data_IF_742613274000
#
_entry.id   IF_742613274000
#
_cell.length_a   1.000
_cell.length_b   1.000
_cell.length_c   1.000
_cell.angle_alpha   90.00
_cell.angle_beta   90.00
_cell.angle_gamma   90.00
#
_symmetry.space_group_name_H-M   'P 1'
#
loop_
_entity.id
_entity.type
_entity.pdbx_description
1 polymer ?
#
# COMPACT_ATOMS: atom_id res chain seq x y z
N UNK A 1 58.07 -6.58 2.78
CA UNK A 1 57.62 -5.07 3.33
C UNK A 1 56.69 -4.80 2.21
N UNK A 2 55.84 -5.29 2.32
CA UNK A 2 54.17 -5.31 1.91
C UNK A 2 53.07 -6.64 1.89
N UNK A 3 52.56 -6.91 2.89
CA UNK A 3 51.08 -7.46 3.33
C UNK A 3 50.38 -7.67 4.51
N UNK A 4 50.68 -6.24 5.37
CA UNK A 4 49.98 -6.59 6.86
C UNK A 4 48.73 -5.43 6.78
N UNK A 5 48.46 -4.96 5.86
CA UNK A 5 47.35 -3.63 6.23
C UNK A 5 45.97 -3.98 5.78
N UNK A 6 45.59 -5.32 5.69
CA UNK A 6 43.70 -5.67 5.40
C UNK A 6 43.85 -6.94 6.58
N UNK A 7 43.52 -6.54 7.81
CA UNK A 7 43.45 -7.42 8.78
C UNK A 7 43.14 -6.88 9.95
N UNK A 8 42.27 -5.90 10.65
CA UNK A 8 41.96 -5.36 11.96
C UNK A 8 41.35 -4.00 11.90
N UNK A 9 40.12 -3.90 11.51
CA UNK A 9 39.23 -2.70 12.17
C UNK A 9 37.93 -3.31 12.26
N UNK A 10 37.54 -4.86 13.21
CA UNK A 10 36.59 -5.36 13.71
C UNK A 10 36.61 -5.47 15.25
N UNK A 11 36.10 -4.01 15.96
CA UNK A 11 35.84 -4.08 17.38
C UNK A 11 34.89 -3.27 17.94
N UNK A 12 34.23 -3.22 19.22
CA UNK A 12 32.81 -4.28 19.16
C UNK A 12 31.92 -3.26 19.51
N UNK A 13 30.72 -3.81 19.59
CA UNK A 13 29.22 -3.36 20.01
C UNK A 13 29.43 -2.62 21.18
N UNK A 14 28.78 -1.47 21.17
CA UNK A 14 28.54 -0.75 22.50
C UNK A 14 27.15 -1.34 23.52
N UNK A 15 27.65 -2.19 24.79
CA UNK A 15 27.16 -2.64 25.28
C UNK A 15 26.50 -1.32 26.15
N UNK A 16 25.03 -1.01 25.86
CA UNK A 16 24.05 -0.33 26.39
C UNK A 16 23.05 -0.70 27.10
N UNK A 17 23.43 -1.92 27.64
CA UNK A 17 22.35 -1.99 28.59
C UNK A 17 23.24 -2.22 30.01
N UNK A 18 23.03 -0.92 29.93
CA UNK A 18 23.63 -0.33 32.26
C UNK A 18 22.31 0.18 32.45
N UNK A 19 21.95 -0.74 33.51
CA UNK A 19 20.13 -0.64 34.64
C UNK A 19 21.11 0.88 35.44
N UNK A 20 19.81 2.07 35.21
CA UNK A 20 19.80 2.83 35.98
C UNK A 20 19.68 4.08 35.49
N UNK A 21 18.60 4.31 34.65
CA UNK A 21 18.22 5.84 34.51
C UNK A 21 16.58 5.41 34.02
N UNK A 22 16.25 4.74 33.66
CA UNK A 22 14.74 4.66 32.75
C UNK A 22 13.38 4.58 33.53
N UNK A 23 13.56 5.69 34.63
CA UNK A 23 11.87 5.85 35.54
C UNK A 23 11.91 7.58 34.97
N UNK A 24 12.50 8.39 34.59
CA UNK A 24 12.39 9.98 34.30
C UNK A 24 12.00 9.95 32.97
N UNK A 25 12.19 9.01 31.91
CA UNK A 25 11.87 9.33 30.25
C UNK A 25 10.17 9.06 30.07
N UNK A 26 9.96 8.13 30.37
CA UNK A 26 8.15 7.41 30.15
C UNK A 26 7.51 8.75 30.54
N UNK A 27 7.71 9.12 31.67
CA UNK A 27 6.80 10.76 32.29
C UNK A 27 6.72 11.46 31.22
N UNK A 28 7.79 12.21 30.27
CA UNK A 28 7.92 12.97 29.72
C UNK A 28 6.94 12.76 28.43
N UNK A 29 7.11 11.66 27.48
CA UNK A 29 6.27 11.27 26.38
C UNK A 29 4.84 11.75 26.87
N UNK A 30 4.32 11.16 27.84
CA UNK A 30 3.32 11.60 28.52
C UNK A 30 2.53 12.63 28.47
N UNK A 31 3.45 13.40 29.02
CA UNK A 31 2.94 14.66 29.26
C UNK A 31 2.38 15.88 28.02
N UNK A 32 3.85 15.63 27.27
CA UNK A 32 3.79 16.78 25.88
C UNK A 32 2.44 16.58 25.36
N UNK A 33 2.02 15.54 24.98
CA UNK A 33 0.51 15.86 24.53
C UNK A 33 -1.08 16.12 24.82
N UNK A 34 -0.51 16.94 25.77
CA UNK A 34 -1.50 17.06 27.07
C UNK A 34 -1.56 18.87 26.88
N UNK A 35 -0.86 19.47 26.71
CA UNK A 35 -0.77 21.49 26.61
C UNK A 35 -0.22 21.51 25.41
N UNK A 36 -0.42 21.34 24.23
CA UNK A 36 -0.36 22.08 23.09
C UNK A 36 -1.63 22.76 21.92
N UNK A 37 -2.02 23.88 23.18
CA UNK A 37 -3.01 24.79 22.58
C UNK A 37 -3.75 24.72 21.08
N UNK A 38 -5.17 24.98 21.08
CA UNK A 38 -5.96 25.46 20.48
C UNK A 38 -5.54 26.41 19.14
N UNK A 39 -4.72 26.07 18.32
CA UNK A 39 -4.65 26.93 16.70
C UNK A 39 -5.47 26.04 15.82
N UNK A 40 -6.67 26.95 15.50
CA UNK A 40 -7.21 26.08 14.31
C UNK A 40 -6.79 25.98 13.01
N UNK A 41 -5.52 25.19 13.03
CA UNK A 41 -4.66 24.37 12.01
C UNK A 41 -5.94 23.65 11.11
N UNK A 42 -6.47 24.32 10.08
CA UNK A 42 -6.65 24.00 9.19
C UNK A 42 -6.88 22.23 8.74
N UNK A 43 -7.97 21.67 8.86
CA UNK A 43 -8.04 20.15 9.31
C UNK A 43 -7.28 19.53 7.92
N UNK A 44 -7.32 19.89 7.14
CA UNK A 44 -6.41 19.60 5.54
C UNK A 44 -5.54 20.90 4.89
N UNK A 45 -4.71 20.79 5.21
CA UNK A 45 -3.89 21.87 3.93
C UNK A 45 -3.90 21.19 2.86
N UNK A 46 -3.66 22.24 1.34
CA UNK A 46 -3.45 21.75 -0.38
C UNK A 46 -2.29 21.01 0.08
N UNK A 47 -1.03 20.91 0.76
CA UNK A 47 -0.05 20.19 0.80
C UNK A 47 -0.68 18.49 1.35
N UNK A 48 -1.63 18.55 2.06
CA UNK A 48 -2.34 17.58 2.91
C UNK A 48 -2.92 16.46 2.20
N UNK A 49 -3.33 17.61 0.94
CA UNK A 49 -4.56 16.97 -0.27
C UNK A 49 -3.93 16.18 -1.08
N UNK A 50 -2.30 16.97 -2.03
CA UNK A 50 -1.66 16.36 -2.82
C UNK A 50 -1.00 15.34 -2.11
N UNK A 51 -1.04 15.22 -0.84
CA UNK A 51 -0.66 13.95 -0.22
C UNK A 51 -1.24 12.39 -0.13
N UNK A 52 -2.46 12.79 -0.06
CA UNK A 52 -4.03 11.88 0.30
C UNK A 52 -4.20 11.71 -1.40
N UNK A 53 -3.86 12.48 -2.67
CA UNK A 53 -4.07 12.16 -3.70
C UNK A 53 -2.93 11.00 -4.06
N UNK A 54 -1.96 11.56 -3.73
CA UNK A 54 -0.56 10.31 -4.04
C UNK A 54 -1.25 9.38 -3.60
N UNK A 55 -1.65 8.85 -2.19
CA UNK A 55 -1.36 7.95 -1.52
C UNK A 55 -2.91 7.73 -1.97
N UNK A 56 -3.80 7.82 -2.32
CA UNK A 56 -5.51 7.66 -3.02
C UNK A 56 -5.10 6.30 -4.46
N UNK A 57 -4.16 7.00 -5.26
CA UNK A 57 -3.53 6.86 -6.28
C UNK A 57 -2.65 5.50 -6.03
N UNK A 58 -1.84 5.39 -5.32
CA UNK A 58 -1.32 4.27 -4.76
C UNK A 58 -2.20 2.85 -4.77
N UNK A 59 -3.29 3.06 -4.13
CA UNK A 59 -3.66 1.92 -2.91
C UNK A 59 -5.30 1.71 -4.08
N UNK A 60 -5.73 2.71 -4.42
CA UNK A 60 -7.21 2.73 -5.16
C UNK A 60 -7.15 1.40 -6.38
N UNK A 61 -5.47 2.13 -7.14
CA UNK A 61 -5.48 1.28 -8.47
C UNK A 61 -5.90 -0.19 -8.12
N UNK A 62 -4.58 -0.78 -7.73
CA UNK A 62 -4.84 -1.99 -7.15
C UNK A 62 -5.78 -2.67 -6.21
N UNK A 63 -6.77 -2.01 -5.61
CA UNK A 63 -7.51 -2.79 -4.65
C UNK A 63 -8.96 -2.53 -5.40
N UNK A 64 -8.83 -1.65 -6.30
CA UNK A 64 -10.88 -1.85 -6.41
C UNK A 64 -10.58 -2.85 -8.14
N UNK A 65 -9.79 -3.14 -8.83
CA UNK A 65 -9.79 -4.03 -9.93
C UNK A 65 -9.64 -5.95 -9.10
N UNK A 66 -9.49 -5.47 -7.83
CA UNK A 66 -9.31 -7.09 -7.16
C UNK A 66 -10.46 -7.30 -6.67
N UNK A 67 -11.25 -6.74 -6.14
CA UNK A 67 -12.84 -6.53 -5.55
C UNK A 67 -13.60 -6.95 -5.41
N UNK A 68 -14.32 -7.06 -7.20
CA UNK A 68 -15.30 -8.01 -7.76
C UNK A 68 -14.90 -9.77 -7.65
N UNK A 69 -13.32 -9.91 -8.16
CA UNK A 69 -13.25 -11.20 -7.99
C UNK A 69 -13.18 -11.58 -6.58
N UNK A 70 -12.40 -10.59 -5.90
CA UNK A 70 -12.81 -11.05 -4.63
C UNK A 70 -14.11 -11.39 -4.01
N UNK A 71 -15.07 -10.66 -3.85
CA UNK A 71 -15.99 -10.89 -3.62
C UNK A 71 -17.24 -12.04 -4.15
N UNK A 72 -16.91 -12.04 -5.41
CA UNK A 72 -17.34 -13.78 -6.21
C UNK A 72 -16.73 -14.82 -5.54
N UNK A 73 -15.59 -14.67 -5.16
CA UNK A 73 -15.29 -15.87 -4.41
C UNK A 73 -15.34 -16.75 -3.65
N UNK A 74 -15.48 -15.65 -2.96
CA UNK A 74 -16.02 -16.29 -0.85
C UNK A 74 -17.26 -15.54 -0.25
N UNK A 75 -18.14 -14.57 -1.43
CA UNK A 75 -19.33 -13.93 -1.12
C UNK A 75 -19.19 -13.06 -0.07
N UNK A 76 -20.23 -12.34 -0.28
CA UNK A 76 -20.83 -11.24 0.41
C UNK A 76 -19.95 -10.99 1.88
N UNK A 77 -20.70 -11.84 2.55
CA UNK A 77 -20.26 -12.21 4.17
C UNK A 77 -18.72 -12.13 4.43
N UNK A 78 -17.90 -13.37 3.57
CA UNK A 78 -16.65 -13.36 4.59
C UNK A 78 -15.53 -12.13 3.19
N UNK A 79 -16.25 -12.03 2.36
CA UNK A 79 -15.46 -10.88 1.78
C UNK A 79 -15.80 -9.25 2.35
N UNK A 80 -16.63 -9.13 2.48
CA UNK A 80 -16.34 -7.73 3.60
C UNK A 80 -16.07 -8.12 5.03
N UNK A 81 -15.92 -9.19 5.67
CA UNK A 81 -15.52 -9.40 7.13
C UNK A 81 -13.54 -9.28 6.56
N UNK A 82 -13.18 -10.09 5.99
CA UNK A 82 -12.02 -10.01 5.43
C UNK A 82 -11.48 -8.62 4.60
N UNK A 83 -12.49 -7.13 4.27
CA UNK A 83 -12.10 -6.00 3.42
C UNK A 83 -11.67 -5.18 4.82
N UNK A 84 -12.73 -5.41 6.01
CA UNK A 84 -12.87 -4.74 7.17
C UNK A 84 -11.80 -5.10 8.21
N UNK A 85 -11.15 -6.24 8.05
CA UNK A 85 -10.30 -6.64 9.08
C UNK A 85 -8.99 -6.10 8.46
N UNK A 86 -8.45 -6.73 6.81
CA UNK A 86 -7.68 -6.09 6.55
C UNK A 86 -7.37 -4.63 6.29
N UNK A 87 -8.28 -3.38 6.16
CA UNK A 87 -8.22 -2.09 6.30
C UNK A 87 -8.02 -2.20 7.96
N UNK A 88 -8.50 -2.41 8.76
CA UNK A 88 -8.73 -2.28 10.13
C UNK A 88 -6.74 -1.85 10.08
N UNK A 89 -6.17 -3.75 9.68
CA UNK A 89 -4.57 -3.83 10.03
C UNK A 89 -3.67 -3.27 9.06
N UNK A 90 -4.11 -2.52 8.20
CA UNK A 90 -2.88 -1.88 7.32
C UNK A 90 -3.56 -0.51 8.20
N UNK A 91 -4.27 0.20 8.13
CA UNK A 91 -4.29 1.39 8.58
C UNK A 91 -3.45 1.29 9.82
N UNK A 92 -4.07 0.59 10.58
CA UNK A 92 -3.17 0.55 11.51
C UNK A 92 -1.46 0.28 11.52
N UNK A 93 -1.07 -0.26 11.19
CA UNK A 93 0.45 -0.51 10.46
C UNK A 93 0.83 0.58 10.23
N UNK A 94 0.12 1.29 9.27
CA UNK A 94 0.67 2.67 8.04
C UNK A 94 0.76 3.48 9.56
N UNK A 95 0.37 3.64 10.38
CA UNK A 95 0.00 4.52 11.52
C UNK A 95 0.86 4.40 12.08
N UNK A 96 1.15 3.30 12.49
CA UNK A 96 2.35 3.04 13.47
C UNK A 96 3.64 3.38 12.89
N UNK A 97 3.88 3.21 11.61
CA UNK A 97 5.78 3.60 10.66
C UNK A 97 5.16 5.11 10.70
N UNK A 98 4.20 5.52 10.58
CA UNK A 98 4.49 7.17 10.38
C UNK A 98 4.96 7.71 11.70
N UNK A 99 4.18 7.00 12.91
CA UNK A 99 4.20 7.43 14.08
C UNK A 99 5.78 7.19 14.53
N UNK A 100 6.52 6.08 14.08
CA UNK A 100 7.65 5.67 14.69
C UNK A 100 8.62 6.62 13.75
N UNK A 101 8.24 7.14 12.53
CA UNK A 101 9.49 7.92 11.52
C UNK A 101 9.25 9.00 12.19
N UNK A 102 8.30 9.49 13.11
CA UNK A 102 8.09 11.19 13.58
C UNK A 102 9.58 10.91 14.77
N UNK A 103 9.21 9.95 15.50
CA UNK A 103 10.64 9.72 16.72
C UNK A 103 11.87 9.30 16.29
N UNK A 104 11.88 8.64 14.83
CA UNK A 104 13.06 8.52 14.38
C UNK A 104 14.36 9.38 13.93
N UNK A 105 15.31 9.51 13.95
CA UNK A 105 16.53 10.63 13.73
C UNK A 105 16.78 10.40 12.46
N UNK A 106 17.25 11.66 12.00
CA UNK A 106 17.38 12.30 10.43
C UNK A 106 18.07 10.79 9.80
N UNK A 107 18.70 10.02 10.48
CA UNK A 107 19.60 8.82 9.76
C UNK A 107 18.75 8.25 8.95
N UNK A 108 17.66 7.46 9.35
CA UNK A 108 16.15 7.22 9.32
C UNK A 108 15.49 7.62 8.53
N UNK A 109 15.55 7.11 6.96
CA UNK A 109 15.53 7.61 5.51
C UNK A 109 14.64 6.74 5.02
N UNK A 110 15.07 5.47 4.85
CA UNK A 110 14.38 3.90 3.94
C UNK A 110 13.37 3.52 4.93
N UNK A 111 12.34 2.90 4.55
CA UNK A 111 11.38 2.04 5.01
C UNK A 111 12.35 0.72 5.78
N UNK A 112 13.21 0.17 5.07
CA UNK A 112 14.54 -0.46 5.70
C UNK A 112 15.19 0.31 6.71
N UNK A 113 16.02 1.32 6.57
CA UNK A 113 16.59 2.06 7.71
C UNK A 113 15.66 1.67 9.08
N UNK A 114 14.17 2.25 9.21
CA UNK A 114 12.90 1.90 9.99
C UNK A 114 13.71 0.73 10.67
N UNK A 115 12.77 -0.24 9.63
CA UNK A 115 13.07 -1.71 10.11
C UNK A 115 14.24 -1.83 11.29
N UNK A 116 15.71 -1.48 10.54
CA UNK A 116 16.96 -1.30 11.60
C UNK A 116 16.79 -0.84 12.93
N UNK A 117 15.83 0.65 12.90
CA UNK A 117 16.19 1.33 13.95
C UNK A 117 14.93 0.53 14.89
N UNK A 118 13.82 -0.29 14.40
CA UNK A 118 12.84 -1.14 14.94
C UNK A 118 13.33 -2.40 15.57
N UNK A 119 13.96 -3.00 15.05
CA UNK A 119 14.64 -4.63 15.43
C UNK A 119 16.11 -5.23 15.13
N UNK A 120 17.20 -3.77 14.92
CA UNK A 120 18.32 -4.14 14.93
C UNK A 120 18.82 -4.41 13.68
N UNK A 121 20.04 -4.77 13.44
CA UNK A 121 20.43 -5.64 11.74
C UNK A 121 19.34 -6.39 11.12
N UNK A 122 18.84 -7.24 12.23
CA UNK A 122 17.66 -8.53 11.19
C UNK A 122 16.65 -7.70 10.80
N UNK A 123 16.02 -6.98 11.59
CA UNK A 123 14.98 -6.14 10.86
C UNK A 123 15.29 -5.05 9.75
N UNK A 124 16.43 -4.66 9.25
CA UNK A 124 16.78 -4.10 8.12
C UNK A 124 16.80 -5.45 6.91
N UNK A 125 17.21 -6.46 6.96
CA UNK A 125 17.21 -7.30 6.19
C UNK A 125 15.93 -7.57 5.87
N UNK A 126 15.28 -7.90 6.91
CA UNK A 126 13.58 -8.66 6.73
C UNK A 126 12.93 -7.52 5.62
N UNK A 127 13.04 -6.46 6.57
CA UNK A 127 12.31 -5.24 5.95
C UNK A 127 12.75 -5.29 4.38
N UNK A 128 14.23 -5.54 4.01
CA UNK A 128 14.74 -5.03 2.88
C UNK A 128 14.21 -6.01 1.45
N UNK A 129 13.99 -7.42 1.89
CA UNK A 129 13.86 -8.40 1.13
C UNK A 129 12.49 -8.70 1.26
N UNK A 130 11.51 -8.43 2.05
CA UNK A 130 9.89 -8.33 1.74
C UNK A 130 9.46 -7.01 0.95
N UNK A 131 10.63 -5.91 1.17
CA UNK A 131 10.04 -4.50 0.03
C UNK A 131 10.67 -5.26 -1.36
N UNK A 132 11.89 -5.43 -1.57
CA UNK A 132 12.28 -5.89 -2.69
C UNK A 132 11.02 -6.77 -3.61
N UNK A 133 10.86 -8.15 -2.46
CA UNK A 133 10.06 -9.07 -3.30
C UNK A 133 8.64 -8.32 -3.46
N UNK A 134 7.88 -7.50 -2.78
CA UNK A 134 6.71 -6.83 -3.34
C UNK A 134 7.18 -5.88 -4.59
N UNK A 135 7.98 -4.93 -4.81
CA UNK A 135 8.67 -4.48 -5.83
C UNK A 135 8.81 -5.65 -7.18
N UNK A 136 8.75 -6.32 -7.27
CA UNK A 136 9.20 -7.65 -8.10
C UNK A 136 7.43 -8.29 -8.51
N UNK A 137 6.94 -8.80 -7.14
CA UNK A 137 5.76 -9.73 -7.87
C UNK A 137 4.67 -8.74 -7.87
N UNK A 138 3.92 -7.65 -7.79
CA UNK A 138 3.64 -6.38 -7.92
C UNK A 138 3.31 -6.12 -9.06
N UNK A 139 4.25 -6.11 -10.07
CA UNK A 139 4.59 -5.76 -11.46
C UNK A 139 4.09 -7.23 -12.14
N UNK A 140 4.90 -8.17 -11.19
CA UNK A 140 4.32 -9.41 -12.29
C UNK A 140 2.83 -10.20 -12.12
N UNK A 141 2.07 -9.32 -11.05
CA UNK A 141 0.39 -9.87 -10.93
C UNK A 141 -0.17 -8.85 -11.84
N UNK A 142 0.32 -7.67 -11.79
CA UNK A 142 -0.54 -6.40 -13.12
C UNK A 142 0.27 -6.91 -14.33
N UNK A 143 1.11 -7.29 -14.69
CA UNK A 143 1.36 -7.70 -16.16
C UNK A 143 0.44 -9.50 -16.24
N UNK A 144 0.07 -9.92 -15.84
CA UNK A 144 -0.69 -11.29 -15.58
C UNK A 144 -1.94 -10.99 -16.32
N UNK A 145 -2.51 -10.08 -15.07
CA UNK A 145 -3.51 -9.48 -15.15
C UNK A 145 -4.09 -8.75 -16.78
N UNK A 146 -3.25 -7.89 -16.71
CA UNK A 146 -3.62 -7.10 -18.16
C UNK A 146 -3.34 -7.97 -19.23
N UNK A 147 -2.93 -9.27 -18.77
CA UNK A 147 -2.69 -10.04 -20.75
C UNK A 147 -4.07 -11.06 -20.62
N UNK A 148 -4.31 -11.10 -19.31
CA UNK A 148 -5.57 -11.58 -19.20
C UNK A 148 -6.91 -11.44 -19.56
N UNK A 149 -6.80 -10.24 -19.45
CA UNK A 149 -7.44 -8.95 -19.79
C UNK A 149 -7.78 -8.86 -21.18
N UNK A 150 -6.46 -8.69 -21.69
CA UNK A 150 -6.37 -7.78 -23.20
C UNK A 150 -6.67 -9.95 -24.05
N UNK A 151 -6.03 -10.67 -23.84
CA UNK A 151 -6.91 -11.69 -24.27
C UNK A 151 -8.73 -11.79 -24.61
N UNK A 152 -9.19 -11.37 -23.00
CA UNK A 152 -10.86 -11.11 -23.33
C UNK A 152 -11.60 -10.40 -24.40
N UNK A 153 -10.85 -8.84 -24.44
CA UNK A 153 -10.48 -8.10 -24.58
C UNK A 153 -11.09 -8.33 -26.61
N UNK A 154 -10.10 -9.05 -26.97
CA UNK A 154 -9.63 -9.19 -28.62
C UNK A 154 -9.56 -10.83 -28.50
N UNK A 155 -10.58 -10.92 -28.74
CA UNK A 155 -10.90 -12.91 -28.62
C UNK A 155 -10.52 -12.69 -30.33
N UNK A 156 -9.21 -13.96 -30.58
CA UNK A 156 -9.02 -14.56 -31.91
C UNK A 156 -7.51 -13.78 -32.27
N UNK A 157 -6.63 -12.83 -31.52
CA UNK A 157 -5.81 -12.08 -31.49
C UNK A 157 -4.46 -12.93 -31.38
N UNK A 158 -3.88 -12.67 -29.75
CA UNK A 158 -2.78 -13.91 -29.59
C UNK A 158 -3.05 -14.22 -28.02
N UNK A 159 -2.67 -15.02 -27.74
CA UNK A 159 -2.67 -15.97 -26.71
C UNK A 159 -1.73 -15.29 -25.46
N UNK A 160 -2.15 -15.00 -24.20
CA UNK A 160 -1.91 -14.37 -23.19
C UNK A 160 -0.59 -13.87 -22.90
N UNK A 161 0.51 -15.38 -23.35
CA UNK A 161 2.32 -14.66 -22.94
C UNK A 161 2.14 -14.05 -23.60
N UNK A 162 1.96 -13.68 -24.55
CA UNK A 162 1.71 -12.97 -26.32
C UNK A 162 1.99 -11.44 -25.71
N UNK A 163 1.21 -11.12 -24.86
CA UNK A 163 0.21 -10.03 -24.24
C UNK A 163 1.24 -9.44 -23.13
N UNK A 164 1.46 -10.35 -22.32
CA UNK A 164 2.14 -10.12 -21.17
C UNK A 164 3.92 -9.66 -21.90
N UNK A 165 4.55 -9.66 -22.55
CA UNK A 165 5.45 -10.02 -23.10
C UNK A 165 5.62 -8.13 -24.15
N UNK A 166 4.70 -8.26 -25.10
CA UNK A 166 4.07 -7.17 -25.33
C UNK A 166 4.18 -5.96 -24.32
N UNK A 167 2.78 -6.01 -23.24
CA UNK A 167 2.85 -5.22 -22.25
C UNK A 167 4.36 -4.49 -21.41
N UNK A 168 4.62 -5.45 -21.24
CA UNK A 168 6.47 -5.66 -20.75
C UNK A 168 7.15 -4.81 -21.41
N UNK A 169 7.24 -5.08 -22.58
CA UNK A 169 8.14 -4.12 -23.62
C UNK A 169 7.76 -2.91 -23.69
N UNK A 170 6.05 -2.87 -23.67
CA UNK A 170 5.88 -1.06 -23.30
C UNK A 170 6.10 -0.45 -22.25
N UNK A 171 6.10 -1.40 -20.93
CA UNK A 171 6.36 -0.40 -19.69
C UNK A 171 7.90 -0.63 -19.54
N UNK A 172 8.67 -0.98 -20.40
CA UNK A 172 10.39 -0.67 -20.36
C UNK A 172 11.07 0.86 -20.01
N UNK A 173 10.03 1.69 -20.86
CA UNK A 173 10.64 3.15 -21.43
C UNK A 173 9.93 3.70 -20.07
N UNK A 174 8.90 3.35 -19.65
CA UNK A 174 8.34 4.20 -18.29
C UNK A 174 9.17 3.76 -16.99
N UNK A 175 9.67 2.38 -16.83
CA UNK A 175 10.74 2.32 -15.75
C UNK A 175 11.84 2.85 -15.10
N UNK A 176 12.45 2.95 -16.66
CA UNK A 176 13.85 3.85 -17.16
C UNK A 176 13.75 5.43 -16.15
N UNK A 177 12.13 6.02 -16.52
CA UNK A 177 12.37 7.29 -15.74
C UNK A 177 12.29 6.78 -13.91
N UNK A 178 13.63 7.25 -13.47
CA UNK A 178 14.01 7.31 -12.18
C UNK A 178 12.76 8.63 -11.42
N UNK A 179 12.38 9.68 -11.92
CA UNK A 179 11.88 10.71 -11.33
C UNK A 179 10.72 10.59 -10.32
N UNK A 180 10.55 10.70 -9.06
CA UNK A 180 9.42 10.49 -8.40
C UNK A 180 8.26 11.81 -8.74
N UNK A 181 8.66 12.63 -9.40
CA UNK A 181 7.61 13.49 -10.46
C UNK A 181 6.59 12.98 -11.41
N UNK A 182 7.41 12.34 -11.99
CA UNK A 182 7.32 11.81 -13.32
C UNK A 182 6.13 10.37 -12.69
N UNK A 183 6.81 9.66 -11.84
CA UNK A 183 5.93 8.30 -11.21
C UNK A 183 4.60 9.05 -10.27
N UNK A 184 4.89 10.45 -9.92
CA UNK A 184 3.25 10.20 -9.48
C UNK A 184 2.32 11.17 -10.54
N UNK A 185 3.13 11.35 -11.54
CA UNK A 185 1.85 11.69 -12.49
C UNK A 185 1.73 10.61 -13.63
N UNK A 186 2.30 9.01 -13.61
CA UNK A 186 1.95 7.96 -14.50
C UNK A 186 0.89 7.23 -12.89
N UNK A 187 1.23 7.34 -12.03
CA UNK A 187 0.08 7.20 -10.86
C UNK A 187 -1.24 7.37 -10.97
N UNK A 188 -1.48 8.96 -10.99
CA UNK A 188 -2.41 10.12 -10.57
C UNK A 188 -3.11 9.54 -12.38
N UNK A 189 -2.44 9.33 -13.43
CA UNK A 189 -3.37 8.68 -14.84
C UNK A 189 -3.96 7.56 -14.74
N UNK A 190 -2.56 6.30 -14.00
CA UNK A 190 -3.53 5.75 -13.50
C UNK A 190 -4.85 5.41 -12.89
N UNK A 191 -4.75 6.03 -11.42
CA UNK A 191 -6.38 5.95 -10.67
C UNK A 191 -6.96 6.69 -11.51
N UNK A 192 -6.81 8.01 -12.26
CA UNK A 192 -8.01 8.22 -13.02
C UNK A 192 -8.78 7.32 -13.83
N UNK A 193 -7.93 6.74 -15.21
CA UNK A 193 -8.33 5.24 -15.73
C UNK A 193 -9.03 4.47 -14.85
N UNK A 194 -8.74 4.48 -13.72
CA UNK A 194 -9.41 2.96 -12.97
C UNK A 194 -10.71 3.64 -12.53
N UNK A 195 -10.97 5.22 -12.36
CA UNK A 195 -12.17 5.78 -11.58
C UNK A 195 -13.01 5.65 -13.17
N UNK A 196 -12.64 6.03 -14.08
CA UNK A 196 -13.10 6.28 -15.08
C UNK A 196 -13.86 4.43 -15.42
N UNK A 197 -13.41 3.57 -15.16
CA UNK A 197 -13.40 2.53 -15.68
C UNK A 197 -14.49 1.40 -14.67
N UNK A 198 -14.40 1.96 -13.16
CA UNK A 198 -15.29 2.02 -12.69
C UNK A 198 -16.79 2.32 -12.61
N UNK A 199 -16.81 3.73 -12.87
CA UNK A 199 -17.76 4.23 -13.53
C UNK A 199 -18.49 3.96 -14.54
N UNK A 200 -17.69 3.53 -15.65
CA UNK A 200 -18.29 2.54 -16.98
C UNK A 200 -18.89 1.66 -16.56
N UNK A 201 -18.03 0.41 -15.64
CA UNK A 201 -18.21 -0.80 -15.36
C UNK A 201 -19.43 -1.15 -14.51
N UNK A 202 -19.25 -0.38 -13.44
CA UNK A 202 -21.39 0.24 -12.61
C UNK A 202 -22.20 0.56 -13.63
N UNK A 203 -21.75 1.69 -14.52
CA UNK A 203 -22.72 2.00 -15.44
C UNK A 203 -23.56 0.92 -16.28
N UNK A 204 -22.79 -0.03 -16.87
CA UNK A 204 -23.24 -0.92 -17.67
C UNK A 204 -23.83 -2.38 -16.76
N UNK A 205 -23.34 -2.43 -15.68
CA UNK A 205 -23.77 -3.38 -14.49
C UNK A 205 -25.54 -2.86 -14.64
N UNK A 206 -25.89 -2.08 -14.15
CA UNK A 206 -26.91 -1.43 -13.80
C UNK A 206 -27.83 -1.47 -14.99
N UNK A 207 -27.38 -1.00 -16.03
CA UNK A 207 -28.18 -1.40 -17.04
C UNK A 207 -28.54 -2.82 -17.95
N UNK A 208 -27.02 -3.35 -17.64
CA UNK A 208 -27.40 -5.02 -18.05
C UNK A 208 -28.39 -5.81 -16.99
N UNK A 209 -28.71 -5.40 -15.67
CA UNK A 209 -29.27 -6.23 -14.86
C UNK A 209 -30.70 -4.99 -14.50
N UNK A 210 -31.20 -4.51 -15.37
CA UNK A 210 -32.41 -3.88 -15.18
C UNK A 210 -33.23 -4.19 -16.41
N UNK A 211 -34.46 -4.86 -16.12
CA UNK A 211 -34.98 -5.61 -15.06
C UNK A 211 -34.30 -6.72 -14.71
N UNK A 212 -34.09 -7.02 -13.06
CA UNK A 212 -33.61 -8.02 -12.58
C UNK A 212 -34.41 -9.19 -12.96
N UNK A 213 -33.37 -10.33 -13.86
CA UNK A 213 -33.78 -11.23 -14.22
C UNK A 213 -33.85 -12.38 -13.00
N UNK A 214 -35.67 -12.42 -12.63
CA UNK A 214 -35.94 -13.37 -11.77
C UNK A 214 -35.38 -14.55 -11.98
N UNK A 215 -34.44 -15.25 -10.97
CA UNK A 215 -33.56 -15.98 -10.90
C UNK A 215 -32.01 -16.07 -10.47
N UNK A 216 -31.66 -15.15 -10.48
CA UNK A 216 -30.47 -14.51 -10.25
C UNK A 216 -30.45 -14.48 -8.45
N UNK A 217 -30.06 -15.82 -7.54
CA UNK A 217 -29.42 -15.51 -6.53
C UNK A 217 -28.23 -14.96 -6.03
N UNK A 218 -27.87 -14.69 -5.50
CA UNK A 218 -26.31 -14.31 -5.20
C UNK A 218 -25.65 -16.09 -5.35
N UNK A 219 -24.64 -16.43 -5.87
CA UNK A 219 -24.22 -17.61 -5.67
C UNK A 219 -23.69 -18.29 -4.47
N UNK A 220 -24.19 -18.84 -3.89
CA UNK A 220 -23.83 -19.84 -2.80
C UNK A 220 -22.06 -20.07 -2.86
N UNK A 221 -21.16 -19.42 -1.91
CA UNK A 221 -20.34 -19.32 -2.39
C UNK A 221 -19.67 -20.50 -1.94
N UNK A 222 -19.22 -21.52 -2.56
CA UNK A 222 -18.40 -23.16 -2.37
C UNK A 222 -16.56 -22.44 -1.45
N UNK A 223 -17.09 -21.81 -0.32
CA UNK A 223 -15.67 -21.24 0.55
C UNK A 223 -14.66 -22.22 1.18
N UNK A 224 -13.94 -22.77 0.16
CA UNK A 224 -12.65 -23.41 0.23
C UNK A 224 -11.55 -22.63 0.68
N UNK A 225 -10.47 -23.15 1.21
CA UNK A 225 -9.43 -22.99 2.00
C UNK A 225 -8.08 -21.59 1.10
N UNK A 226 -8.70 -22.12 0.05
CA UNK A 226 -7.51 -21.65 -1.42
C UNK A 226 -8.20 -20.21 -1.59
N UNK A 227 -9.48 -20.05 -1.86
CA UNK A 227 -10.36 -19.10 -1.86
C UNK A 227 -10.15 -17.39 -0.66
N UNK A 228 -10.27 -18.34 0.31
CA UNK A 228 -9.77 -17.47 1.86
C UNK A 228 -8.42 -16.43 1.46
N UNK A 229 -7.66 -17.45 1.25
CA UNK A 229 -6.19 -17.04 1.08
C UNK A 229 -5.80 -16.36 -0.07
N UNK A 230 -6.44 -16.88 -1.23
CA UNK A 230 -6.41 -15.65 -2.85
C UNK A 230 -6.85 -14.66 -2.24
N UNK A 231 -7.84 -14.52 -1.70
CA UNK A 231 -8.78 -13.30 -1.22
C UNK A 231 -7.79 -12.12 -0.47
N UNK A 232 -7.11 -13.15 0.94
CA UNK A 232 -6.06 -12.48 2.39
C UNK A 232 -5.21 -11.84 1.15
N UNK A 233 -4.33 -12.28 0.56
CA UNK A 233 -3.58 -12.15 -0.16
C UNK A 233 -3.37 -11.05 -1.61
N UNK A 234 -4.61 -10.87 -2.05
CA UNK A 234 -5.45 -10.03 -3.11
C UNK A 234 -5.42 -8.27 -2.28
N UNK A 235 -6.17 -8.76 -0.92
CA UNK A 235 -6.53 -7.60 -0.20
C UNK A 235 -5.05 -6.97 0.53
N UNK A 236 -4.34 -8.07 0.66
CA UNK A 236 -2.92 -7.43 1.36
C UNK A 236 -2.14 -6.72 0.37
N UNK A 237 -2.09 -7.23 -0.75
CA UNK A 237 -1.52 -5.99 -2.15
C UNK A 237 -2.48 -5.00 -2.29
N UNK A 238 -3.72 -5.14 -2.30
CA UNK A 238 -4.41 -3.61 -2.04
C UNK A 238 -4.03 -2.55 -1.18
N UNK A 239 -3.95 -3.00 -0.20
CA UNK A 239 -3.47 -1.97 0.96
C UNK A 239 -2.63 -1.77 1.54
N UNK A 240 -1.31 -2.38 0.40
CA UNK A 240 0.02 -2.68 0.49
C UNK A 240 0.67 -0.90 0.76
N UNK A 241 -0.01 0.11 1.35
CA UNK A 241 0.66 1.41 1.45
C UNK A 241 1.90 1.52 2.22
N UNK A 242 1.92 0.60 2.99
CA UNK A 242 2.94 1.23 4.03
C UNK A 242 4.35 0.98 4.14
N UNK A 243 4.76 0.58 2.86
CA UNK A 243 6.10 0.80 1.94
C UNK A 243 6.57 2.33 1.40
N UNK A 244 5.32 3.07 1.02
CA UNK A 244 5.68 4.22 0.43
C UNK A 244 5.60 5.45 1.36
N UNK A 245 5.12 5.41 2.35
CA UNK A 245 4.74 6.09 3.73
C UNK A 245 6.14 6.81 4.24
N UNK A 246 7.31 6.57 4.18
CA UNK A 246 8.54 7.13 4.46
C UNK A 246 8.84 8.41 3.85
N UNK A 247 8.61 7.75 2.17
CA UNK A 247 9.16 8.80 1.00
C UNK A 247 7.45 9.78 1.26
N UNK A 248 6.73 9.40 0.99
CA UNK A 248 5.50 10.50 0.99
C UNK A 248 6.03 11.43 2.59
N UNK A 249 6.23 11.39 3.61
CA UNK A 249 6.48 11.55 4.59
C UNK A 249 7.46 12.80 4.60
N UNK A 250 8.21 12.37 3.85
CA UNK A 250 9.95 13.42 3.71
C UNK A 250 9.29 13.99 2.66
N UNK A 251 8.84 14.47 1.69
CA UNK A 251 8.17 15.35 0.87
C UNK A 251 7.26 16.33 1.45
N UNK A 252 6.78 15.94 2.81
CA UNK A 252 5.89 16.66 3.86
C UNK A 252 6.91 17.61 4.78
N UNK A 253 6.23 18.72 4.33
CA UNK A 253 6.85 19.91 5.33
C UNK A 253 6.41 20.23 6.80
N UNK A 254 5.27 19.62 7.22
CA UNK A 254 4.81 18.83 8.22
C UNK A 254 4.45 17.60 8.90
N UNK A 255 5.28 17.20 9.04
CA UNK A 255 5.41 15.36 8.89
C UNK A 255 4.72 14.67 10.63
N UNK A 256 4.17 15.85 11.08
CA UNK A 256 3.51 15.68 12.51
C UNK A 256 1.66 15.21 11.98
N UNK A 257 1.42 15.76 10.87
CA UNK A 257 0.08 15.84 10.04
C UNK A 257 -0.39 14.54 9.26
N UNK A 258 0.92 13.52 8.91
CA UNK A 258 1.01 12.54 8.40
C UNK A 258 -0.07 11.60 8.86
N UNK A 259 -0.42 11.29 9.93
CA UNK A 259 -1.05 10.01 10.55
C UNK A 259 -2.58 10.30 10.30
N UNK A 260 -2.82 11.79 10.42
CA UNK A 260 -4.57 11.99 10.18
C UNK A 260 -4.98 11.73 8.45
N UNK A 261 -3.39 12.08 7.85
CA UNK A 261 -4.04 12.07 6.43
C UNK A 261 -3.80 10.26 6.02
N UNK A 262 -3.62 10.05 6.75
CA UNK A 262 -3.08 8.59 6.31
C UNK A 262 -4.74 7.69 6.56
N UNK A 263 -4.87 8.31 7.76
CA UNK A 263 -6.38 7.15 8.26
C UNK A 263 -7.65 8.25 7.33
N UNK A 264 -7.36 9.32 7.16
CA UNK A 264 -8.88 10.02 6.40
C UNK A 264 -8.45 9.21 4.76
N UNK A 265 -7.00 9.00 4.30
CA UNK A 265 -7.10 8.83 2.84
C UNK A 265 -7.51 6.80 2.57
N UNK A 266 -6.87 6.50 3.58
CA UNK A 266 -7.17 5.08 3.19
C UNK A 266 -8.57 4.51 3.98
N UNK A 267 -9.46 5.12 5.06
CA UNK A 267 -10.60 5.31 5.64
C UNK A 267 -11.39 5.36 4.29
N UNK A 268 -11.44 6.74 3.17
CA UNK A 268 -11.97 7.15 1.88
C UNK A 268 -11.94 6.04 0.66
N UNK A 269 -10.54 5.52 0.95
CA UNK A 269 -10.45 4.35 -0.19
C UNK A 269 -11.16 2.94 0.37
N UNK A 270 -11.43 2.31 1.87
CA UNK A 270 -12.17 1.50 2.33
C UNK A 270 -13.81 1.66 1.55
N UNK A 271 -14.03 2.50 2.18
CA UNK A 271 -15.65 3.23 1.95
C UNK A 271 -15.82 2.91 0.11
N UNK A 272 -14.36 3.36 -0.90
CA UNK A 272 -14.98 3.52 -2.08
C UNK A 272 -14.89 1.59 -2.54
N UNK A 273 -13.94 1.18 -2.15
CA UNK A 273 -13.82 -0.26 -1.99
C UNK A 273 -14.94 -1.13 -1.78
N UNK A 274 -15.63 -0.82 -1.11
CA UNK A 274 -17.23 -1.34 -0.63
C UNK A 274 -17.68 -0.70 -1.10
N UNK A 275 -18.23 0.25 -1.66
CA UNK A 275 -19.34 0.71 -2.76
C UNK A 275 -19.30 0.15 -4.17
N UNK A 276 -17.93 -0.09 -4.58
CA UNK A 276 -17.38 -0.90 -5.84
C UNK A 276 -17.91 -2.51 -5.61
N UNK A 277 -17.49 -3.15 -4.92
CA UNK A 277 -17.67 -4.20 -4.43
C UNK A 277 -19.08 -5.07 -4.49
N UNK A 278 -20.30 -3.59 -4.19
CA UNK A 278 -21.48 -4.44 -3.33
C UNK A 278 -22.58 -4.01 -5.05
#
# INVERSE_FOLDING_TARGET
MSHQLFRNTYSPIPRLFRTNSLRGSHLRYHCQFCHATTMSNPFLTVEDLKLSFSLFCCVYGIGTLSMPGNYAKVGYGWATAALVFMAAVNIYGTLCISKVLLVAPKSVRTYSDLGEFCLGPVGRWLVLITHMLTCILVPIAFLVLGGIICTIMFPDSYEAETWIILMGLSLLPVCLIPTLKEGAFAAAAGALGTIIADFVALYLLVDNMSPIPSGVSTPSPDVNFDQIASVFGSLALAYGAGIVIPSLQREHSQPERMPRVIFFTLGMISVLFMAVAI
#
